data_IF_972272385373
#
_entry.id   IF_972272385373
#
_cell.length_a   1.000
_cell.length_b   1.000
_cell.length_c   1.000
_cell.angle_alpha   90.00
_cell.angle_beta   90.00
_cell.angle_gamma   90.00
#
_symmetry.space_group_name_H-M   'P 1'
#
loop_
_entity.id
_entity.type
_entity.pdbx_description
1 polymer ?
#
# COMPACT_ATOMS: atom_id res chain seq x y z
N UNK A 1 25.51 24.43 -24.50
CA UNK A 1 24.50 23.42 -24.75
C UNK A 1 24.83 22.09 -24.25
N UNK A 2 25.84 21.21 -24.17
CA UNK A 2 26.52 20.33 -23.61
C UNK A 2 26.73 19.98 -22.35
N UNK A 3 26.93 21.33 -21.51
CA UNK A 3 26.68 21.08 -19.91
C UNK A 3 25.21 20.88 -19.59
N UNK A 4 24.31 21.27 -20.49
CA UNK A 4 22.82 21.50 -19.95
C UNK A 4 22.14 20.33 -19.55
N UNK A 5 22.30 19.20 -21.02
CA UNK A 5 21.92 17.97 -21.28
C UNK A 5 22.14 17.02 -20.33
N UNK A 6 23.93 17.20 -19.79
CA UNK A 6 24.47 16.38 -18.84
C UNK A 6 23.71 16.86 -17.45
N UNK A 7 23.38 18.03 -17.09
CA UNK A 7 22.60 18.15 -16.15
C UNK A 7 21.34 18.15 -15.88
N UNK A 8 20.42 18.20 -17.00
CA UNK A 8 19.04 17.38 -17.30
C UNK A 8 18.69 15.81 -16.85
N UNK A 9 20.17 14.90 -17.60
CA UNK A 9 20.51 13.90 -17.29
C UNK A 9 20.89 13.49 -15.62
N UNK A 10 21.53 13.68 -15.17
CA UNK A 10 21.49 14.17 -13.85
C UNK A 10 20.47 13.81 -12.93
N UNK A 11 19.71 14.96 -12.91
CA UNK A 11 18.41 15.33 -12.30
C UNK A 11 17.59 13.85 -12.63
N UNK A 12 17.49 13.75 -13.44
CA UNK A 12 16.59 12.64 -13.99
C UNK A 12 17.10 11.29 -13.23
N UNK A 13 18.04 10.88 -13.26
CA UNK A 13 18.77 9.72 -12.57
C UNK A 13 18.83 9.71 -11.41
N UNK A 14 18.87 11.40 -10.54
CA UNK A 14 18.51 10.90 -9.31
C UNK A 14 17.12 10.94 -8.92
N UNK A 15 15.97 11.15 -9.80
CA UNK A 15 14.79 10.99 -8.91
C UNK A 15 14.38 9.22 -9.08
N UNK A 16 15.35 8.76 -10.20
CA UNK A 16 15.31 7.04 -10.21
C UNK A 16 16.02 6.29 -8.70
N UNK A 17 16.84 6.81 -8.27
CA UNK A 17 17.47 6.52 -7.24
C UNK A 17 16.64 6.29 -6.11
N UNK A 18 15.30 6.80 -6.02
CA UNK A 18 14.68 6.38 -4.47
C UNK A 18 13.61 5.49 -4.54
N UNK A 19 13.58 4.40 -5.70
CA UNK A 19 13.39 3.25 -5.97
C UNK A 19 14.37 2.26 -5.01
N UNK A 20 14.05 2.29 -3.73
CA UNK A 20 14.97 1.25 -3.00
C UNK A 20 14.33 0.12 -3.41
N UNK A 21 16.00 -0.93 -3.56
CA UNK A 21 15.65 -1.95 -4.09
C UNK A 21 15.63 -3.09 -3.32
N UNK A 22 14.10 -3.05 -3.27
CA UNK A 22 12.75 -4.29 -3.10
C UNK A 22 13.52 -5.68 -3.84
N UNK A 23 14.01 -6.72 -3.23
CA UNK A 23 14.44 -8.01 -3.72
C UNK A 23 12.93 -8.44 -4.67
N UNK A 24 13.37 -8.81 -5.97
CA UNK A 24 12.14 -9.13 -6.59
C UNK A 24 11.05 -10.01 -5.56
N UNK A 25 10.24 -9.83 -4.78
CA UNK A 25 9.75 -10.49 -3.99
C UNK A 25 8.43 -10.56 -5.46
N UNK A 26 7.63 -12.29 -5.30
CA UNK A 26 6.39 -12.36 -5.81
C UNK A 26 5.18 -11.21 -4.96
N UNK A 27 5.64 -10.38 -3.99
CA UNK A 27 4.63 -9.26 -3.83
C UNK A 27 4.62 -8.70 -4.65
N UNK A 28 3.50 -7.61 -4.43
CA UNK A 28 3.20 -6.02 -4.95
C UNK A 28 4.39 -5.20 -4.97
N UNK A 29 4.55 -4.11 -6.04
CA UNK A 29 5.16 -3.07 -5.42
C UNK A 29 4.05 -2.32 -4.72
N UNK A 30 4.74 -1.21 -3.64
CA UNK A 30 3.72 -0.09 -3.01
C UNK A 30 3.07 0.38 -3.74
N UNK A 31 3.30 1.41 -5.06
CA UNK A 31 2.28 1.69 -6.09
C UNK A 31 0.92 1.21 -6.36
N UNK A 32 1.44 -0.29 -6.31
CA UNK A 32 0.03 -1.58 -6.72
C UNK A 32 -0.30 -1.72 -5.48
N UNK A 33 -0.57 -1.92 -4.25
CA UNK A 33 -0.78 -1.76 -3.07
C UNK A 33 -1.42 -0.68 -2.57
N UNK A 34 -0.99 0.66 -2.99
CA UNK A 34 -1.61 1.55 -2.71
C UNK A 34 -2.94 2.30 -3.51
N UNK A 35 -2.74 1.88 -4.81
CA UNK A 35 -3.88 1.53 -5.49
C UNK A 35 -4.81 0.95 -4.99
N UNK A 36 -4.50 -0.40 -4.78
CA UNK A 36 -5.34 -1.70 -4.53
C UNK A 36 -5.87 -1.16 -3.14
N UNK A 37 -5.49 -0.60 -2.00
CA UNK A 37 -5.95 0.36 -0.90
C UNK A 37 -6.40 1.55 -1.15
N UNK A 38 -6.50 2.34 -2.35
CA UNK A 38 -7.21 3.54 -2.22
C UNK A 38 -8.65 3.43 -2.27
N UNK A 39 -9.45 2.51 -2.58
CA UNK A 39 -11.01 2.40 -2.43
C UNK A 39 -10.89 2.52 -1.10
N UNK A 40 -9.99 1.93 -0.07
CA UNK A 40 -10.78 1.72 1.34
C UNK A 40 -10.44 3.30 2.27
N UNK A 41 -10.35 4.33 1.54
CA UNK A 41 -10.44 5.15 2.01
C UNK A 41 -11.27 6.23 2.84
N UNK A 42 -12.12 6.08 1.87
CA UNK A 42 -13.54 6.52 2.35
C UNK A 42 -14.32 5.64 3.72
N UNK A 43 -13.75 4.56 3.84
CA UNK A 43 -14.07 3.52 5.28
C UNK A 43 -13.26 4.45 5.93
N UNK A 44 -12.33 4.41 6.22
CA UNK A 44 -10.79 4.27 6.95
C UNK A 44 -11.16 5.97 7.34
N UNK A 45 -11.61 7.13 6.12
CA UNK A 45 -11.89 8.18 6.79
C UNK A 45 -13.45 8.86 7.65
N UNK A 46 -14.06 7.64 8.25
CA UNK A 46 -15.56 7.77 8.13
C UNK A 46 -16.38 8.69 7.46
N UNK A 47 -16.33 8.39 6.31
CA UNK A 47 -17.46 8.64 5.36
C UNK A 47 -18.38 7.88 4.74
N UNK A 48 -17.89 6.21 4.90
CA UNK A 48 -19.01 5.16 4.41
C UNK A 48 -18.58 4.21 5.60
N UNK A 49 -20.08 4.01 5.87
CA UNK A 49 -20.59 2.82 7.17
C UNK A 49 -19.93 1.33 7.18
N UNK A 50 -19.72 1.14 5.75
CA UNK A 50 -18.86 0.15 5.49
C UNK A 50 -17.87 0.09 4.35
N UNK A 51 -16.53 -1.31 4.19
CA UNK A 51 -15.81 -0.91 2.95
C UNK A 51 -16.92 -1.29 1.63
N UNK A 52 -16.25 -1.01 0.69
CA UNK A 52 -16.55 -0.91 -0.66
C UNK A 52 -16.00 -2.48 -0.90
N UNK A 53 -16.79 -2.83 -1.92
CA UNK A 53 -16.37 -4.42 -2.55
C UNK A 53 -15.01 -4.21 -3.19
N UNK A 54 -14.53 -2.94 -4.09
CA UNK A 54 -13.41 -2.99 -4.32
C UNK A 54 -12.30 -2.18 -3.15
N UNK A 55 -12.35 -2.07 -2.33
CA UNK A 55 -11.30 -2.02 -0.93
C UNK A 55 -11.69 -3.50 -0.59
N UNK A 56 -12.61 -4.49 -0.28
CA UNK A 56 -12.13 -5.38 0.42
C UNK A 56 -11.66 -6.49 -1.20
N UNK A 57 -11.98 -6.52 -2.16
CA UNK A 57 -11.01 -7.08 -3.06
C UNK A 57 -9.79 -6.70 -3.27
N UNK A 58 -9.53 -5.13 -3.48
CA UNK A 58 -7.83 -4.63 -3.12
C UNK A 58 -7.31 -4.92 -2.07
N UNK A 59 -7.58 -5.42 -0.82
CA UNK A 59 -7.08 -5.83 0.47
C UNK A 59 -6.71 -7.42 0.35
N UNK A 60 -7.84 -8.32 -0.29
CA UNK A 60 -7.59 -9.51 -0.58
C UNK A 60 -6.44 -9.87 -1.48
N UNK A 61 -6.27 -9.37 -2.62
CA UNK A 61 -5.16 -9.50 -3.53
C UNK A 61 -4.15 -8.99 -2.79
N UNK A 62 -3.71 -7.95 -1.82
CA UNK A 62 -2.24 -7.41 -1.27
C UNK A 62 -2.30 -8.48 -0.17
N UNK A 63 -3.03 -9.35 0.31
CA UNK A 63 -2.80 -10.27 1.25
C UNK A 63 -2.74 -11.82 0.73
N UNK A 64 -3.28 -11.94 -0.65
CA UNK A 64 -2.64 -12.80 -1.56
C UNK A 64 -1.57 -12.83 -2.19
N UNK A 65 -0.86 -11.51 -2.04
CA UNK A 65 0.31 -11.11 -3.11
C UNK A 65 1.90 -11.04 -1.77
N UNK A 66 1.05 -11.12 -0.66
CA UNK A 66 1.82 -11.11 0.50
C UNK A 66 1.74 -12.46 1.22
N UNK A 67 2.53 -13.68 1.12
CA UNK A 67 2.38 -15.06 1.11
C UNK A 67 3.42 -15.42 2.83
N UNK A 68 4.03 -14.41 2.84
CA UNK A 68 5.41 -14.24 3.75
C UNK A 68 5.54 -13.68 5.14
N UNK A 69 6.37 -13.51 6.16
CA UNK A 69 6.08 -12.59 6.72
C UNK A 69 6.32 -11.30 6.59
N UNK A 70 7.67 -11.39 5.87
CA UNK A 70 8.68 -10.55 5.06
C UNK A 70 8.02 -9.53 3.98
N UNK A 71 6.94 -10.24 2.99
CA UNK A 71 6.38 -9.57 2.30
C UNK A 71 4.94 -8.96 2.97
N UNK A 72 4.22 -9.67 3.85
CA UNK A 72 3.68 -8.78 4.84
C UNK A 72 3.60 -7.37 5.46
N UNK A 73 5.23 -7.47 5.83
CA UNK A 73 5.81 -6.51 6.58
C UNK A 73 6.03 -5.24 5.82
N UNK A 74 6.33 -5.47 4.43
CA UNK A 74 6.85 -4.62 3.62
C UNK A 74 5.47 -4.21 2.96
N UNK A 75 4.21 -4.78 2.33
CA UNK A 75 3.45 -3.99 2.54
C UNK A 75 2.65 -3.05 3.19
N UNK A 76 2.80 -3.73 5.26
CA UNK A 76 2.15 -2.82 5.69
C UNK A 76 3.48 -1.49 5.77
N UNK A 77 4.52 -1.68 5.90
CA UNK A 77 5.44 -0.71 5.54
C UNK A 77 4.76 0.72 4.52
N UNK A 78 4.86 0.11 3.28
CA UNK A 78 4.47 0.99 2.52
C UNK A 78 2.73 1.60 2.95
N UNK A 79 1.80 0.82 3.29
CA UNK A 79 0.53 1.62 3.52
C UNK A 79 0.57 2.29 4.57
N UNK A 80 1.46 2.52 5.28
CA UNK A 80 1.61 2.65 6.71
C UNK A 80 2.45 4.32 5.75
N UNK A 81 3.44 4.16 5.43
CA UNK A 81 3.59 5.58 4.87
C UNK A 81 2.91 6.38 4.20
N UNK A 82 2.36 5.32 3.17
CA UNK A 82 0.95 6.14 2.43
C UNK A 82 -0.20 6.64 2.86
N UNK A 83 -0.62 5.70 4.27
CA UNK A 83 -1.51 6.62 5.36
C UNK A 83 -1.07 7.56 6.34
N UNK A 84 0.28 7.76 6.22
CA UNK A 84 0.55 8.86 7.33
C UNK A 84 0.37 10.01 6.24
N UNK A 85 0.54 10.30 5.63
CA UNK A 85 -0.12 11.45 4.46
C UNK A 85 -1.63 11.53 4.47
N UNK A 86 -2.41 10.81 5.33
CA UNK A 86 -3.97 10.97 4.76
C UNK A 86 -4.48 11.47 6.18
N UNK A 87 -4.92 12.92 6.10
CA UNK A 87 -6.16 13.29 7.49
C UNK A 87 -6.91 12.05 7.21
N UNK A 88 -7.25 12.10 9.25
CA UNK A 88 -8.53 11.37 10.08
C UNK A 88 -8.49 9.93 9.52
N UNK A 89 -7.46 9.65 9.00
CA UNK A 89 -7.55 7.64 9.25
C UNK A 89 -7.64 7.59 10.65
N UNK A 90 -8.84 6.55 10.80
CA UNK A 90 -9.43 5.94 11.62
C UNK A 90 -8.47 4.33 12.40
N UNK A 91 -8.16 4.36 13.20
CA UNK A 91 -7.10 3.17 13.34
C UNK A 91 -7.52 1.97 13.43
N UNK A 92 -9.32 2.43 14.80
CA UNK A 92 -9.78 1.18 15.04
C UNK A 92 -10.88 0.54 13.71
N UNK A 93 -10.89 1.27 12.43
CA UNK A 93 -11.63 1.14 11.60
C UNK A 93 -10.69 0.20 10.41
N UNK A 94 -9.24 0.76 10.51
CA UNK A 94 -8.31 -0.21 9.41
C UNK A 94 -7.97 -1.05 10.29
N UNK A 95 -8.03 -1.44 11.93
CA UNK A 95 -8.00 -3.17 12.49
C UNK A 95 -9.31 -3.73 12.20
N UNK A 96 -10.28 -2.94 12.26
CA UNK A 96 -11.50 -3.76 12.06
C UNK A 96 -12.12 -4.66 9.91
N UNK A 97 -10.93 -3.46 9.04
CA UNK A 97 -11.11 -3.72 7.77
C UNK A 97 -11.14 -5.47 7.59
N UNK A 98 -10.59 -6.38 7.93
CA UNK A 98 -9.77 -7.79 7.53
C UNK A 98 -11.71 -7.94 8.24
N UNK A 99 -11.99 -7.73 9.35
CA UNK A 99 -13.51 -8.17 9.86
C UNK A 99 -14.43 -7.95 9.26
N UNK A 100 -14.57 -6.56 8.60
CA UNK A 100 -15.59 -6.02 7.68
C UNK A 100 -15.79 -6.57 6.40
N UNK A 101 -14.38 -6.78 5.93
CA UNK A 101 -14.26 -7.41 4.05
C UNK A 101 -14.02 -8.98 4.76
N UNK A 102 -14.77 -9.83 5.40
CA UNK A 102 -14.69 -10.95 5.91
C UNK A 102 -13.59 -12.12 5.53
N UNK A 103 -12.38 -11.19 5.67
CA UNK A 103 -10.79 -12.02 5.68
C UNK A 103 -10.75 -12.73 7.19
N UNK A 104 -11.15 -13.97 7.36
CA UNK A 104 -11.45 -14.34 8.58
C UNK A 104 -10.01 -15.55 7.84
N UNK A 105 -9.70 -16.09 7.05
CA UNK A 105 -8.78 -17.39 7.26
C UNK A 105 -7.44 -17.32 6.59
N UNK A 106 -7.13 -16.21 6.26
CA UNK A 106 -5.64 -15.39 6.08
C UNK A 106 -4.94 -15.45 7.30
N UNK A 107 -3.93 -15.32 7.34
CA UNK A 107 -2.63 -15.12 8.37
C UNK A 107 -2.41 -13.81 8.13
N UNK A 108 -2.79 -13.42 7.26
CA UNK A 108 -2.09 -12.27 6.81
C UNK A 108 -3.35 -11.20 7.36
N UNK A 109 -4.04 -11.25 7.96
CA UNK A 109 -4.66 -9.88 8.64
C UNK A 109 -4.52 -9.65 9.92
N UNK A 110 -3.59 -10.52 10.86
CA UNK A 110 -3.34 -10.73 12.22
C UNK A 110 -2.17 -10.09 12.65
N UNK A 111 -1.87 -9.46 13.93
CA UNK A 111 -0.82 -8.04 14.62
C UNK A 111 -0.20 -8.98 14.39
#
# INVERSE_FOLDING_TARGET
>A
MKTVFLSFFTLLILFVFTVTATKPSKGLTCEQEKTLAKPCLDYLTKKTDAPSASCCNGLKKIISSSPTKEEKRAACKCLREQGSHIPNIDKDRANNLCKECKIINDLGCQK
#
